data_IF_321192549078
#
_entry.id   IF_321192549078
#
_cell.length_a   1.000
_cell.length_b   1.000
_cell.length_c   1.000
_cell.angle_alpha   90.00
_cell.angle_beta   90.00
_cell.angle_gamma   90.00
#
_symmetry.space_group_name_H-M   'P 1'
#
loop_
_entity.id
_entity.type
_entity.pdbx_description
1 polymer ?
#
# COMPACT_ATOMS: atom_id res chain seq x y z
N UNK A 1 -10.57 -4.40 14.17
CA UNK A 1 -9.44 -4.55 14.71
C UNK A 1 -8.41 -4.23 13.13
N UNK A 2 -7.13 -3.76 13.39
CA UNK A 2 -6.37 -3.47 12.38
C UNK A 2 -6.10 -4.88 11.56
N UNK A 3 -6.09 -5.14 10.46
CA UNK A 3 -5.37 -5.77 9.61
C UNK A 3 -4.19 -5.59 8.43
N UNK A 4 -3.23 -6.54 8.36
CA UNK A 4 -2.29 -6.48 7.35
C UNK A 4 -2.85 -6.98 6.11
N UNK A 5 -2.46 -7.17 4.85
CA UNK A 5 -2.49 -8.13 4.02
C UNK A 5 -2.08 -7.41 2.70
N UNK A 6 -1.21 -8.04 1.84
CA UNK A 6 -1.03 -8.04 0.57
C UNK A 6 -1.69 -8.87 -0.14
N UNK A 7 -1.76 -8.19 -1.74
CA UNK A 7 -2.80 -8.24 -3.16
C UNK A 7 -1.61 -8.41 -4.65
N UNK A 8 -1.58 -8.77 -5.22
CA UNK A 8 -1.08 -8.75 -6.43
C UNK A 8 -1.71 -8.56 -7.74
N UNK A 9 -1.37 -7.15 -8.57
CA UNK A 9 -2.38 -6.99 -9.29
C UNK A 9 -1.79 -7.36 -10.43
N UNK A 10 -2.52 -8.46 -11.51
CA UNK A 10 -1.49 -8.93 -12.67
C UNK A 10 -1.01 -8.23 -13.88
N UNK A 11 -2.48 -7.10 -13.96
CA UNK A 11 -2.71 -6.14 -15.28
C UNK A 11 -1.72 -5.24 -15.12
N UNK A 12 -1.04 -4.75 -14.16
CA UNK A 12 -0.40 -3.54 -13.76
C UNK A 12 1.09 -3.96 -13.55
N UNK A 13 1.19 -5.31 -12.94
CA UNK A 13 2.94 -6.11 -12.34
C UNK A 13 2.85 -5.13 -11.01
N UNK A 14 1.95 -5.01 -9.85
CA UNK A 14 1.89 -4.42 -9.17
C UNK A 14 1.59 -5.50 -8.03
N UNK A 15 2.05 -5.49 -6.92
CA UNK A 15 2.16 -5.56 -5.23
C UNK A 15 2.00 -4.62 -4.34
N UNK A 16 0.02 -4.61 -3.78
CA UNK A 16 -0.52 -3.26 -2.83
C UNK A 16 0.28 -4.15 -1.67
N UNK A 17 0.67 -3.43 -0.53
CA UNK A 17 0.53 -3.79 0.75
C UNK A 17 -0.24 -2.72 1.20
N UNK A 18 -1.55 -3.21 2.05
CA UNK A 18 -2.43 -2.69 2.94
C UNK A 18 -2.44 -2.80 4.04
N UNK A 19 -2.53 -1.76 5.38
CA UNK A 19 -2.93 -1.65 6.58
C UNK A 19 -4.54 -1.25 6.36
N UNK A 20 -5.57 -1.87 6.93
CA UNK A 20 -7.18 -1.40 7.21
C UNK A 20 -6.99 -1.45 8.34
N UNK A 21 -7.67 -0.28 8.52
CA UNK A 21 -8.71 0.05 9.74
C UNK A 21 -9.83 -0.73 9.96
N UNK A 22 -9.70 -0.80 11.58
CA UNK A 22 -11.42 -1.69 11.81
C UNK A 22 -12.59 -1.30 11.43
N UNK A 23 -12.72 0.01 10.60
CA UNK A 23 -14.00 0.43 9.83
C UNK A 23 -13.86 -0.10 8.54
N UNK A 24 -12.73 -0.98 7.88
CA UNK A 24 -13.02 -1.43 6.44
C UNK A 24 -11.90 -0.67 5.51
N UNK A 25 -11.70 0.28 5.87
CA UNK A 25 -10.76 1.50 4.84
C UNK A 25 -9.17 1.18 4.95
N UNK A 26 -8.74 1.48 3.99
CA UNK A 26 -7.06 1.24 3.89
C UNK A 26 -6.66 2.82 4.75
N UNK A 27 -5.59 2.89 5.86
CA UNK A 27 -5.58 4.12 6.47
C UNK A 27 -3.43 4.35 6.31
N UNK A 28 -2.94 2.93 4.75
CA UNK A 28 -1.81 3.02 4.72
C UNK A 28 -1.99 2.00 3.11
N UNK A 29 -1.18 2.39 2.40
CA UNK A 29 -1.20 1.70 0.82
C UNK A 29 -0.24 1.96 0.39
N UNK A 30 0.97 0.53 -0.36
CA UNK A 30 1.95 0.66 -0.57
C UNK A 30 1.83 0.36 -1.81
N UNK A 31 2.46 0.40 -3.00
CA UNK A 31 2.34 -0.33 -4.49
C UNK A 31 4.16 -0.12 -5.07
N UNK A 32 4.19 -1.62 -5.03
CA UNK A 32 5.64 -1.96 -5.78
C UNK A 32 5.41 -2.70 -7.05
N UNK A 33 5.72 -1.74 -7.41
CA UNK A 33 5.62 -2.39 -9.17
C UNK A 33 7.08 -3.26 -10.01
N UNK A 34 6.96 -4.22 -10.08
CA UNK A 34 7.84 -5.11 -11.18
C UNK A 34 8.47 -5.90 -10.35
N UNK A 35 9.33 -7.09 -10.82
CA UNK A 35 10.08 -8.17 -9.93
C UNK A 35 11.29 -7.12 -9.14
N UNK A 36 11.43 -5.84 -9.28
CA UNK A 36 12.29 -4.83 -8.93
C UNK A 36 11.77 -4.23 -7.43
N UNK A 37 10.19 -4.70 -7.20
CA UNK A 37 9.79 -3.52 -6.37
C UNK A 37 9.57 -2.53 -6.23
N UNK A 38 9.68 -1.31 -7.23
CA UNK A 38 9.79 -0.35 -7.41
C UNK A 38 8.88 0.35 -6.73
N UNK A 39 8.75 1.24 -5.83
CA UNK A 39 7.74 2.04 -4.85
C UNK A 39 7.33 3.09 -6.33
N UNK A 40 5.90 2.42 -5.94
CA UNK A 40 5.37 4.13 -7.03
C UNK A 40 4.51 4.88 -5.64
N UNK A 41 3.50 4.33 -4.85
CA UNK A 41 3.05 4.67 -4.34
C UNK A 41 3.24 4.33 -2.50
N UNK A 42 3.47 5.03 -1.44
CA UNK A 42 3.19 4.95 -0.15
C UNK A 42 2.77 5.91 0.96
N UNK A 43 1.10 6.20 0.14
CA UNK A 43 0.35 7.07 1.16
C UNK A 43 -0.39 6.61 2.40
N UNK A 44 -0.37 7.22 3.15
CA UNK A 44 -1.40 7.38 4.60
C UNK A 44 -2.51 8.20 3.75
N UNK A 45 -3.77 7.82 4.68
CA UNK A 45 -5.01 8.18 4.24
C UNK A 45 -5.06 10.49 4.91
N UNK A 46 -4.56 10.34 5.72
CA UNK A 46 -3.99 11.65 5.95
C UNK A 46 -3.11 12.68 5.45
N UNK A 47 -2.08 12.06 4.61
CA UNK A 47 -1.16 12.48 4.24
C UNK A 47 -1.38 13.52 3.22
N UNK A 48 -0.63 15.06 3.00
CA UNK A 48 -0.83 16.19 2.16
C UNK A 48 -0.23 16.01 1.12
N UNK A 49 1.40 15.63 1.16
CA UNK A 49 2.21 15.76 0.41
C UNK A 49 1.80 14.25 -1.09
N UNK A 50 1.68 14.89 -2.16
CA UNK A 50 1.50 14.30 -2.85
C UNK A 50 2.42 12.84 -3.98
N UNK A 51 4.27 13.53 -3.16
CA UNK A 51 4.79 12.22 -3.20
C UNK A 51 4.65 11.01 -3.15
N UNK A 52 3.53 11.03 -2.42
CA UNK A 52 3.15 9.59 -1.47
C UNK A 52 2.33 8.81 -2.26
N UNK A 53 1.81 9.25 -3.08
CA UNK A 53 0.47 9.15 -3.59
C UNK A 53 -0.65 9.16 -2.73
N UNK A 54 -2.09 8.16 -3.17
CA UNK A 54 -3.77 8.38 -2.42
C UNK A 54 -3.64 6.60 -1.97
N UNK A 55 -4.04 6.38 -1.02
CA UNK A 55 -5.08 5.13 -0.21
C UNK A 55 -6.19 5.12 -1.47
N UNK A 56 -6.92 3.48 -1.28
CA UNK A 56 -7.58 3.14 -2.38
C UNK A 56 -9.17 4.30 -1.70
N UNK A 57 -10.02 4.15 -2.50
CA UNK A 57 -10.81 5.33 -2.55
C UNK A 57 -12.59 4.74 -1.81
N UNK A 58 -12.25 3.48 -1.78
CA UNK A 58 -13.72 2.40 -1.17
C UNK A 58 -12.96 1.54 -0.36
N UNK A 59 -14.00 1.21 0.58
CA UNK A 59 -13.64 0.14 1.68
C UNK A 59 -13.33 -1.30 1.11
N UNK A 60 -12.35 -1.89 1.78
CA UNK A 60 -12.19 -3.61 1.32
C UNK A 60 -13.40 -4.58 0.68
N UNK A 61 -14.70 -4.12 1.83
CA UNK A 61 -15.70 -5.07 1.10
C UNK A 61 -16.30 -4.81 0.08
N UNK A 62 -15.85 -3.45 -1.06
CA UNK A 62 -16.21 -3.44 -2.40
C UNK A 62 -15.52 -3.70 -3.48
N UNK A 63 -14.49 -4.15 -3.26
CA UNK A 63 -13.30 -4.64 -3.62
C UNK A 63 -13.45 -6.05 -4.62
N UNK A 64 -13.81 -6.09 -6.20
CA UNK A 64 -13.80 -7.30 -6.73
C UNK A 64 -12.46 -8.32 -7.16
N UNK A 65 -12.70 -8.88 -6.88
CA UNK A 65 -11.28 -9.82 -7.49
C UNK A 65 -10.07 -9.57 -7.04
N UNK A 66 -9.96 -8.82 -6.13
CA UNK A 66 -8.78 -8.86 -4.68
C UNK A 66 -8.27 -10.55 -4.38
N UNK A 67 -7.19 -10.97 -3.96
CA UNK A 67 -6.94 -11.96 -3.61
C UNK A 67 -6.07 -11.73 -2.30
N UNK A 68 -6.52 -11.56 -0.70
CA UNK A 68 -6.05 -11.17 -0.21
C UNK A 68 -5.15 -11.73 0.70
N UNK A 69 -3.61 -11.46 0.95
CA UNK A 69 -2.60 -12.56 1.25
C UNK A 69 -2.54 -11.71 3.10
N UNK A 70 -2.31 -12.38 3.50
CA UNK A 70 -2.24 -12.05 5.16
C UNK A 70 -0.81 -11.54 5.35
N UNK A 71 -0.66 -10.26 6.32
CA UNK A 71 0.83 -9.98 6.37
C UNK A 71 0.98 -9.44 7.42
N UNK A 72 2.57 -10.15 8.24
CA UNK A 72 2.26 -9.32 9.39
C UNK A 72 2.55 -8.05 9.31
N UNK A 73 2.56 -7.07 10.73
CA UNK A 73 2.36 -5.34 10.69
C UNK A 73 3.74 -5.34 10.69
N UNK A 74 4.92 -6.27 11.06
CA UNK A 74 6.02 -5.97 11.01
C UNK A 74 6.78 -6.05 9.72
N UNK A 75 6.10 -6.86 8.99
CA UNK A 75 6.63 -6.50 7.08
C UNK A 75 5.61 -5.55 6.57
N UNK A 76 4.87 -5.18 6.48
CA UNK A 76 4.40 -4.06 6.06
C UNK A 76 5.01 -3.19 6.36
N UNK A 77 5.65 -2.65 8.06
CA UNK A 77 5.90 -1.60 8.12
C UNK A 77 8.01 -1.20 7.67
N UNK A 78 8.15 -2.55 7.36
CA UNK A 78 9.48 -2.59 6.80
C UNK A 78 9.28 -2.37 5.38
N UNK A 79 8.43 -2.75 4.26
CA UNK A 79 8.28 -2.65 3.27
C UNK A 79 7.52 -1.03 3.05
N UNK A 80 6.75 -0.29 4.43
CA UNK A 80 6.23 0.95 3.62
C UNK A 80 7.21 2.04 4.06
N UNK A 81 7.89 2.11 5.29
CA UNK A 81 9.09 2.57 5.57
C UNK A 81 10.06 3.16 4.02
N UNK A 82 10.77 1.86 3.52
CA UNK A 82 11.60 1.62 2.59
C UNK A 82 10.62 2.17 1.49
N UNK A 83 9.59 2.05 1.14
CA UNK A 83 9.11 2.60 -0.15
C UNK A 83 9.14 4.24 -0.08
N UNK A 84 8.37 4.90 1.58
CA UNK A 84 8.50 5.89 1.34
C UNK A 84 9.82 6.66 1.44
N UNK A 85 10.93 6.23 1.54
CA UNK A 85 12.37 6.78 1.80
C UNK A 85 12.61 6.56 0.57
N UNK A 86 13.00 6.09 -0.74
CA UNK A 86 12.83 5.87 -2.16
C UNK A 86 12.32 7.10 -2.62
N UNK A 87 10.89 7.01 -2.07
CA UNK A 87 9.84 8.14 -2.80
C UNK A 87 10.35 9.66 -2.33
N UNK A 88 10.33 9.67 -1.39
CA UNK A 88 11.48 10.93 -0.74
C UNK A 88 12.61 11.36 -1.36
N UNK A 89 13.50 10.49 -1.50
CA UNK A 89 14.77 10.99 -2.31
C UNK A 89 14.96 11.20 -3.83
N UNK A 90 13.38 10.65 -4.35
CA UNK A 90 13.44 11.24 -5.77
C UNK A 90 13.43 13.27 -6.33
N UNK A 91 12.85 13.92 -5.10
CA UNK A 91 12.31 14.80 -5.24
C UNK A 91 13.96 16.21 -4.32
N UNK A 92 14.58 15.12 -3.70
CA UNK A 92 15.93 16.03 -3.54
C UNK A 92 17.45 15.80 -4.35
#
# INVERSE_FOLDING_TARGET
>A
MTSWFRSYWDEEDIWFYFEVGDDGWVSRQAELHGAGLRPVAAARDTDSDARYGITAESPVSEWEGHVPEPLAAEQFERVWATARRQLAARFT
#
